data_IF_017618262666
#
_entry.id   IF_017618262666
#
_cell.length_a   1.000
_cell.length_b   1.000
_cell.length_c   1.000
_cell.angle_alpha   90.00
_cell.angle_beta   90.00
_cell.angle_gamma   90.00
#
_symmetry.space_group_name_H-M   'P 1'
#
loop_
_entity.id
_entity.type
_entity.pdbx_description
1 polymer ?
#
# COMPACT_ATOMS: atom_id res chain seq x y z
N UNK A 1 -7.95 -1.52 0.54
CA UNK A 1 -8.50 -3.32 0.05
C UNK A 1 -7.05 -3.33 0.08
N UNK A 2 -6.56 -4.86 0.64
CA UNK A 2 -4.91 -5.46 0.54
C UNK A 2 -4.80 -5.72 -1.13
N UNK A 3 -3.98 -5.73 -1.59
CA UNK A 3 -3.63 -6.26 -2.99
C UNK A 3 -3.54 -7.36 -3.04
N UNK A 4 -3.93 -8.04 -4.35
CA UNK A 4 -3.89 -9.02 -4.28
C UNK A 4 -2.59 -9.99 -4.60
N UNK A 5 -1.47 -9.55 -5.17
CA UNK A 5 -0.06 -9.68 -5.02
C UNK A 5 0.48 -9.91 -3.92
N UNK A 6 0.07 -9.17 -3.30
CA UNK A 6 0.83 -9.01 -1.58
C UNK A 6 1.30 -10.29 -1.14
N UNK A 7 2.54 -10.78 -0.75
CA UNK A 7 2.34 -12.21 0.41
C UNK A 7 1.50 -11.34 2.05
N UNK A 8 1.21 -11.98 2.93
CA UNK A 8 0.20 -11.68 4.12
C UNK A 8 1.09 -12.94 5.39
N UNK A 9 0.55 -12.34 6.34
CA UNK A 9 0.71 -12.92 7.40
C UNK A 9 1.41 -12.55 8.59
N UNK A 10 1.76 -13.13 9.95
CA UNK A 10 1.89 -12.76 11.20
C UNK A 10 3.44 -11.98 10.95
N UNK A 11 4.50 -11.97 10.07
CA UNK A 11 5.38 -11.54 9.61
C UNK A 11 5.89 -10.61 9.29
N UNK A 12 4.20 -9.55 8.53
CA UNK A 12 4.38 -8.22 7.85
C UNK A 12 3.95 -7.95 9.03
N UNK A 13 4.89 -6.65 9.61
CA UNK A 13 4.70 -5.31 10.59
C UNK A 13 3.58 -4.34 10.30
N UNK A 14 4.15 -3.88 8.78
CA UNK A 14 3.46 -2.51 8.37
C UNK A 14 2.86 -2.74 6.70
N UNK A 15 1.52 -2.45 6.88
CA UNK A 15 1.17 -2.26 5.09
C UNK A 15 1.46 -0.73 4.37
N UNK A 16 2.00 0.08 3.50
CA UNK A 16 1.90 1.08 2.87
C UNK A 16 1.30 0.81 1.09
N UNK A 17 0.80 2.02 0.88
CA UNK A 17 0.32 2.18 -0.32
C UNK A 17 1.42 1.55 -1.55
N UNK A 18 0.94 0.07 -2.73
CA UNK A 18 1.73 -0.50 -3.26
C UNK A 18 0.72 -0.09 -4.46
N UNK A 19 -0.11 -0.08 -4.86
CA UNK A 19 -0.45 0.25 -6.10
C UNK A 19 -1.52 -0.96 -6.84
N UNK A 20 -2.53 -0.90 -7.35
CA UNK A 20 -3.08 -2.05 -7.80
C UNK A 20 -3.67 -1.53 -9.57
N UNK A 21 -2.98 -2.33 -10.64
CA UNK A 21 -3.41 -1.24 -12.20
C UNK A 21 -4.33 -1.68 -12.23
N UNK A 22 -5.04 -2.71 -11.87
CA UNK A 22 -6.19 -3.17 -12.58
C UNK A 22 -7.96 -2.58 -11.51
N UNK A 23 -7.76 -1.75 -10.98
CA UNK A 23 -8.45 -1.18 -10.05
C UNK A 23 -8.39 0.88 -10.96
N UNK A 24 -9.23 1.29 -10.35
CA UNK A 24 -9.64 3.18 -10.44
C UNK A 24 -10.89 3.18 -9.65
N UNK A 25 -10.42 3.05 -8.21
CA UNK A 25 -11.59 3.07 -7.18
C UNK A 25 -12.01 4.88 -7.35
N UNK A 26 -11.78 5.88 -7.21
CA UNK A 26 -12.06 6.84 -7.84
C UNK A 26 -12.43 7.52 -8.95
N UNK A 27 -12.28 6.85 -9.85
CA UNK A 27 -12.81 6.91 -11.47
C UNK A 27 -11.81 8.38 -12.20
N UNK A 28 -11.17 8.63 -11.78
CA UNK A 28 -10.35 9.72 -12.42
C UNK A 28 -9.71 8.90 -13.76
N UNK A 29 -9.94 8.37 -14.36
CA UNK A 29 -9.64 7.63 -15.44
C UNK A 29 -7.78 6.92 -15.44
N UNK A 30 -7.37 7.07 -14.13
CA UNK A 30 -6.19 6.46 -14.10
C UNK A 30 -6.15 5.22 -12.83
N UNK A 31 -5.07 4.42 -12.98
CA UNK A 31 -5.26 3.21 -12.25
C UNK A 31 -4.85 3.40 -10.82
N UNK A 32 -4.83 3.03 -10.45
CA UNK A 32 -4.78 3.23 -8.38
C UNK A 32 -3.40 2.39 -8.03
N UNK A 33 -2.44 2.88 -9.15
CA UNK A 33 -0.90 2.77 -8.69
C UNK A 33 -0.34 3.67 -8.28
N UNK A 34 1.00 3.60 -7.89
CA UNK A 34 2.46 4.04 -7.70
C UNK A 34 2.60 4.82 -8.73
N UNK A 35 2.11 6.25 -9.16
CA UNK A 35 3.71 6.84 -10.03
C UNK A 35 4.89 7.22 -9.77
N UNK A 36 5.76 6.07 -10.70
CA UNK A 36 7.35 5.71 -10.58
C UNK A 36 8.04 6.73 -11.36
N UNK A 37 9.61 6.66 -11.70
CA UNK A 37 10.07 6.94 -12.59
C UNK A 37 10.49 6.13 -12.87
N UNK A 38 10.36 5.67 -14.48
CA UNK A 38 10.70 4.32 -14.73
C UNK A 38 10.12 4.65 -16.68
N UNK A 39 10.82 4.56 -17.06
CA UNK A 39 11.09 4.47 -18.83
C UNK A 39 10.27 3.92 -19.19
N UNK A 40 9.26 4.03 -19.86
CA UNK A 40 8.25 3.13 -20.63
C UNK A 40 7.68 3.56 -21.58
N UNK A 41 6.59 3.00 -22.77
CA UNK A 41 6.23 2.71 -24.03
C UNK A 41 4.63 2.86 -23.71
N UNK A 42 4.54 3.48 -24.33
CA UNK A 42 2.46 3.54 -24.52
C UNK A 42 1.88 3.57 -22.61
N UNK A 43 2.63 4.37 -22.36
CA UNK A 43 1.73 4.40 -20.89
C UNK A 43 0.30 5.86 -20.75
N UNK A 44 -0.25 5.53 -20.16
CA UNK A 44 -1.11 6.43 -19.46
C UNK A 44 -0.49 8.20 -19.37
N UNK A 45 -0.91 9.22 -19.63
CA UNK A 45 -0.74 10.39 -19.56
C UNK A 45 -1.57 11.06 -17.62
N UNK A 46 -0.42 10.78 -17.03
CA UNK A 46 -0.61 11.09 -15.66
C UNK A 46 -1.37 12.48 -16.12
N UNK A 47 -1.20 13.68 -16.57
CA UNK A 47 -1.71 14.79 -16.88
C UNK A 47 -3.04 14.65 -17.45
N UNK A 48 -3.62 13.77 -18.42
CA UNK A 48 -3.97 13.45 -19.30
C UNK A 48 -4.98 12.24 -19.44
N UNK A 49 -5.75 12.31 -18.63
CA UNK A 49 -6.24 10.79 -18.31
C UNK A 49 -6.97 10.04 -19.38
N UNK A 50 -6.78 9.12 -20.15
CA UNK A 50 -7.38 8.56 -21.24
C UNK A 50 -7.03 8.62 -22.70
N UNK A 51 -5.83 9.41 -22.12
CA UNK A 51 -4.94 10.14 -23.48
C UNK A 51 -3.48 8.58 -23.16
N UNK A 52 -2.92 8.55 -24.63
CA UNK A 52 -1.86 7.42 -24.35
C UNK A 52 -0.73 8.41 -24.85
N UNK A 53 0.81 8.40 -24.45
CA UNK A 53 2.11 8.49 -24.60
C UNK A 53 3.06 7.72 -25.20
N UNK A 54 3.26 7.49 -26.23
CA UNK A 54 4.40 6.85 -27.02
C UNK A 54 5.67 6.34 -25.99
N UNK A 55 5.96 7.48 -25.11
CA UNK A 55 7.25 7.57 -24.51
C UNK A 55 7.42 8.40 -23.18
N UNK A 56 7.68 7.66 -22.03
CA UNK A 56 7.54 8.12 -20.91
C UNK A 56 8.07 7.74 -19.91
N UNK A 57 8.69 8.83 -18.88
CA UNK A 57 9.91 9.04 -18.04
C UNK A 57 8.51 8.79 -16.70
N UNK A 58 7.53 8.25 -16.57
CA UNK A 58 7.07 8.35 -15.39
C UNK A 58 5.53 7.06 -16.08
N UNK A 59 5.39 5.83 -14.92
CA UNK A 59 4.31 5.16 -15.74
C UNK A 59 4.26 4.83 -14.14
N UNK A 60 2.68 4.25 -13.66
CA UNK A 60 2.00 3.77 -12.95
C UNK A 60 2.60 2.49 -12.93
N UNK A 61 2.75 1.96 -11.68
CA UNK A 61 3.58 0.69 -11.12
C UNK A 61 2.68 0.00 -9.93
N UNK A 62 2.66 -0.86 -9.82
CA UNK A 62 2.47 -1.73 -8.38
C UNK A 62 3.41 -2.65 -7.65
N UNK A 63 3.50 -3.01 -6.75
CA UNK A 63 4.44 -3.67 -6.03
C UNK A 63 4.44 -3.83 -4.79
N UNK A 64 4.85 -4.78 -3.69
CA UNK A 64 5.65 -4.20 -2.77
C UNK A 64 6.59 -3.41 -2.24
N UNK A 65 7.40 -3.33 -4.00
CA UNK A 65 8.67 -2.80 -4.06
C UNK A 65 8.50 -0.96 -3.90
N UNK A 66 7.02 -0.72 -4.25
CA UNK A 66 6.23 0.37 -4.32
C UNK A 66 5.87 0.48 -3.14
N UNK A 67 5.47 -0.77 -2.02
CA UNK A 67 4.99 -0.14 -0.64
C UNK A 67 6.47 0.58 -0.09
N UNK A 68 8.00 -0.31 -0.20
CA UNK A 68 8.92 -0.20 0.77
C UNK A 68 9.18 1.22 0.66
N UNK A 69 9.23 2.16 -0.32
CA UNK A 69 9.55 3.12 -0.26
C UNK A 69 8.85 4.14 0.66
N UNK A 70 7.59 3.97 0.69
CA UNK A 70 7.21 4.87 1.58
C UNK A 70 6.84 4.57 3.10
N UNK A 71 7.30 3.51 3.67
CA UNK A 71 7.63 2.89 4.77
C UNK A 71 9.08 3.55 4.62
N UNK A 72 10.39 3.38 4.50
CA UNK A 72 11.44 3.91 4.23
C UNK A 72 11.14 5.94 4.13
N UNK A 73 10.61 6.32 3.57
CA UNK A 73 10.16 7.86 3.88
C UNK A 73 9.69 7.91 5.18
N UNK A 74 8.75 7.92 5.06
CA UNK A 74 8.25 7.63 6.75
C UNK A 74 9.14 7.50 7.91
N UNK A 75 9.92 6.44 7.69
CA UNK A 75 11.32 6.39 8.77
C UNK A 75 12.69 7.71 9.03
N UNK A 76 12.69 7.54 7.54
CA UNK A 76 13.15 9.00 7.30
C UNK A 76 12.85 10.22 7.79
N UNK A 77 11.78 10.84 7.77
CA UNK A 77 10.74 11.92 8.34
C UNK A 77 11.29 11.48 9.96
N UNK A 78 10.94 10.65 10.66
CA UNK A 78 10.74 10.15 11.84
C UNK A 78 12.14 10.22 12.41
N UNK A 79 13.01 10.05 11.48
CA UNK A 79 14.75 10.24 11.86
C UNK A 79 15.45 11.60 11.56
N UNK A 80 14.51 12.62 11.01
CA UNK A 80 15.16 13.76 10.98
C UNK A 80 14.35 14.56 12.13
N UNK A 81 12.98 14.14 12.46
CA UNK A 81 13.05 14.32 13.72
C UNK A 81 13.21 14.24 14.95
N UNK A 82 13.78 13.07 15.30
CA UNK A 82 14.40 12.63 15.95
C UNK A 82 15.83 12.44 15.71
N UNK A 83 16.80 12.83 15.93
CA UNK A 83 18.46 12.59 15.28
C UNK A 83 19.24 11.58 15.85
N UNK A 84 18.59 11.61 17.05
CA UNK A 84 19.49 10.50 17.90
C UNK A 84 18.55 9.18 18.07
N UNK A 85 17.77 9.51 17.93
CA UNK A 85 16.95 8.03 17.73
C UNK A 85 17.47 6.83 16.84
N UNK A 86 17.62 5.46 17.47
CA UNK A 86 18.32 4.20 17.46
C UNK A 86 17.30 3.58 16.68
N UNK A 87 17.33 2.47 15.90
CA UNK A 87 16.06 2.22 14.28
C UNK A 87 14.73 1.50 15.72
N UNK A 88 15.50 1.00 16.57
CA UNK A 88 14.19 0.70 17.69
C UNK A 88 13.35 1.41 17.59
N UNK A 89 13.71 2.79 18.10
CA UNK A 89 12.60 2.86 18.68
C UNK A 89 12.02 4.16 17.12
N UNK A 90 12.60 3.82 16.34
CA UNK A 90 12.21 4.77 14.79
C UNK A 90 10.83 3.43 14.55
N UNK A 91 11.37 2.36 14.64
CA UNK A 91 10.46 1.25 14.51
C UNK A 91 8.89 1.62 15.41
N UNK A 92 9.22 1.83 16.86
CA UNK A 92 8.49 1.53 17.51
C UNK A 92 7.36 2.95 17.40
N UNK A 93 7.93 4.25 16.96
CA UNK A 93 7.23 5.36 16.64
C UNK A 93 6.34 5.09 15.49
N UNK A 94 6.97 4.48 14.53
CA UNK A 94 6.32 4.35 13.21
C UNK A 94 5.10 3.27 13.59
N UNK A 95 5.20 2.20 14.28
CA UNK A 95 3.94 1.57 14.85
C UNK A 95 3.23 2.01 15.31
N UNK A 96 3.54 3.25 16.35
CA UNK A 96 2.75 3.77 17.35
C UNK A 96 1.44 4.54 16.52
N UNK A 97 2.52 5.31 15.40
CA UNK A 97 1.80 6.65 14.57
C UNK A 97 0.49 5.65 13.54
N UNK A 98 1.22 4.62 13.35
CA UNK A 98 0.47 3.87 12.42
C UNK A 98 -1.04 3.45 12.78
N UNK A 99 -2.15 3.79 11.72
CA UNK A 99 -3.53 2.89 12.24
C UNK A 99 -3.62 1.11 12.48
N UNK A 100 -5.00 0.57 12.98
CA UNK A 100 -4.34 -0.34 13.10
C UNK A 100 -5.93 -0.65 11.93
N UNK A 101 -5.84 -1.84 11.97
CA UNK A 101 -7.06 -2.43 10.34
C UNK A 101 -8.05 -3.30 10.76
N UNK A 102 -9.28 -3.23 10.83
CA UNK A 102 -10.25 -4.07 10.75
C UNK A 102 -10.34 -5.48 9.97
N UNK A 103 -10.52 -6.56 10.18
CA UNK A 103 -10.16 -7.59 9.53
C UNK A 103 -11.32 -7.62 8.00
N UNK A 104 -12.01 -7.03 8.08
CA UNK A 104 -12.65 -6.84 6.68
C UNK A 104 -11.94 -6.14 5.88
N UNK A 105 -11.00 -5.14 5.99
CA UNK A 105 -9.88 -4.21 5.46
C UNK A 105 -9.42 -5.26 4.66
N UNK A 106 -8.61 -6.37 5.06
CA UNK A 106 -7.91 -7.48 4.94
C UNK A 106 -8.51 -8.63 4.04
N UNK A 107 -9.64 -8.70 4.04
CA UNK A 107 -10.49 -9.50 3.08
C UNK A 107 -9.82 -9.71 1.59
N UNK A 108 -10.39 -10.70 1.04
CA UNK A 108 -10.11 -10.81 -0.68
C UNK A 108 -11.01 -12.63 -1.44
N UNK A 109 -11.18 -12.50 -2.23
CA UNK A 109 -11.48 -14.06 -3.07
C UNK A 109 -10.85 -15.31 -2.11
N UNK A 110 -11.99 -15.95 -1.85
CA UNK A 110 -11.53 -17.45 -1.09
C UNK A 110 -10.81 -18.26 -2.55
N UNK A 111 -11.09 -17.99 -3.43
CA UNK A 111 -10.22 -18.90 -3.98
C UNK A 111 -8.69 -18.77 -3.90
N UNK A 112 -8.44 -17.29 -3.33
CA UNK A 112 -7.10 -17.09 -3.36
C UNK A 112 -6.63 -17.48 -2.28
N UNK A 113 -7.08 -17.88 -1.52
CA UNK A 113 -6.66 -17.95 0.44
C UNK A 113 -7.36 -19.80 0.78
N UNK A 114 -7.07 -20.49 0.09
CA UNK A 114 -7.51 -22.02 0.26
C UNK A 114 -7.82 -21.72 2.05
N UNK A 115 -8.86 -22.27 2.83
CA UNK A 115 -8.84 -22.30 4.43
C UNK A 115 -9.30 -21.04 4.97
N UNK A 116 -9.50 -20.16 4.12
CA UNK A 116 -9.98 -18.21 4.36
C UNK A 116 -11.46 -18.86 5.35
N UNK A 117 -11.68 -18.36 6.07
CA UNK A 117 -12.92 -18.02 7.09
C UNK A 117 -14.35 -16.83 6.17
N UNK A 118 -15.03 -17.42 5.32
CA UNK A 118 -15.75 -16.96 4.88
C UNK A 118 -16.66 -15.84 5.15
N UNK A 119 -16.91 -14.55 4.45
CA UNK A 119 -17.49 -13.27 5.38
C UNK A 119 -18.47 -13.33 4.95
N UNK A 120 -19.44 -12.78 6.39
CA UNK A 120 -21.04 -13.20 6.33
C UNK A 120 -21.73 -12.30 5.17
N UNK A 121 -22.52 -13.16 3.84
CA UNK A 121 -23.27 -11.93 2.97
C UNK A 121 -21.93 -12.09 2.00
N UNK A 122 -21.19 -12.74 2.10
CA UNK A 122 -20.36 -12.79 0.97
C UNK A 122 -19.24 -13.96 1.00
N UNK A 123 -20.31 -15.31 -0.10
CA UNK A 123 -19.38 -16.35 0.20
C UNK A 123 -18.27 -16.56 -0.67
N UNK A 124 -18.01 -15.61 -1.50
CA UNK A 124 -16.70 -15.28 -2.24
C UNK A 124 -15.82 -14.49 -1.96
N UNK A 125 -16.01 -14.11 -0.94
CA UNK A 125 -14.88 -13.48 0.00
C UNK A 125 -14.25 -13.90 1.23
N UNK A 126 -13.48 -14.03 1.68
CA UNK A 126 -12.69 -14.63 2.72
C UNK A 126 -12.35 -13.67 3.53
N UNK A 127 -11.85 -13.58 4.87
CA UNK A 127 -10.30 -12.87 6.27
C UNK A 127 -9.22 -13.84 5.24
N UNK A 128 -8.31 -12.22 5.19
CA UNK A 128 -7.16 -12.91 5.26
C UNK A 128 -6.29 -12.25 6.26
N UNK A 129 -5.57 -12.97 6.40
CA UNK A 129 -4.50 -12.43 7.89
C UNK A 129 -2.91 -11.36 7.01
N UNK A 130 -3.65 -10.17 6.92
CA UNK A 130 -2.85 -9.15 6.51
C UNK A 130 -1.71 -8.73 7.28
N UNK A 131 -1.27 -9.33 8.21
CA UNK A 131 -0.29 -8.64 9.26
C UNK A 131 -1.09 -7.73 10.29
N UNK A 132 0.08 -6.71 10.30
CA UNK A 132 0.12 -5.69 11.19
C UNK A 132 -0.79 -4.12 10.94
N UNK A 133 -0.14 -2.99 11.62
CA UNK A 133 -0.92 -2.20 11.05
C UNK A 133 -0.99 -0.97 9.58
N UNK A 134 -1.80 -0.50 9.32
CA UNK A 134 -0.97 0.59 7.99
C UNK A 134 -0.66 1.59 8.19
N UNK A 135 0.35 2.45 7.56
CA UNK A 135 1.45 3.19 7.52
C UNK A 135 0.06 4.51 7.67
N UNK A 136 0.34 5.33 8.36
CA UNK A 136 -0.52 6.53 7.97
C UNK A 136 0.50 7.25 9.37
N UNK A 137 1.14 8.95 8.45
CA UNK A 137 2.25 9.13 9.01
C UNK A 137 0.81 10.67 9.84
N UNK A 138 0.11 11.04 9.16
CA UNK A 138 -0.73 12.11 9.98
C UNK A 138 -1.44 11.80 11.38
N UNK A 139 -1.24 10.62 12.37
CA UNK A 139 -1.10 10.62 13.69
C UNK A 139 0.46 10.25 14.75
N UNK A 140 1.32 10.93 13.77
CA UNK A 140 2.55 10.96 14.20
C UNK A 140 2.37 12.51 14.70
N UNK A 141 2.70 12.23 16.27
CA UNK A 141 2.39 13.74 16.91
C UNK A 141 3.01 14.79 16.63
N UNK A 142 2.47 15.97 15.88
CA UNK A 142 2.33 17.17 15.79
C UNK A 142 3.08 17.77 17.29
N UNK A 143 3.89 18.79 16.75
CA UNK A 143 4.64 19.19 18.12
C UNK A 143 3.90 19.68 18.85
#
# INVERSE_FOLDING_TARGET
VLTPYSNYGAKVSIMAPGGDMSRDDDKDGRPDGVLSTKFSKNCIDPAKPGASVAQCYYSYENGTSMAAPHVSAALALLKAKYPSAVPSDLRSKLLSSSMPRTETQCSGKCSAYPGGTPIAGSPDMCFRPCGGKMLNLANAPAQ
#
